data_IF_392285980695
#
_entry.id   IF_392285980695
#
_cell.length_a   1.000
_cell.length_b   1.000
_cell.length_c   1.000
_cell.angle_alpha   90.00
_cell.angle_beta   90.00
_cell.angle_gamma   90.00
#
_symmetry.space_group_name_H-M   'P 1'
#
loop_
_entity.id
_entity.type
_entity.pdbx_description
1 polymer ?
#
# COMPACT_ATOMS: atom_id res chain seq x y z
N UNK A 1 -16.34 16.92 -3.05
CA UNK A 1 -14.91 17.79 -3.62
C UNK A 1 -13.96 17.47 -3.19
N UNK A 2 -12.91 17.84 -3.84
CA UNK A 2 -11.55 17.69 -3.15
C UNK A 2 -11.19 19.24 -3.23
N UNK A 3 -10.21 18.88 -1.66
CA UNK A 3 -9.66 20.17 -1.47
C UNK A 3 -8.10 20.01 -0.62
N UNK A 4 -7.36 20.91 -0.77
CA UNK A 4 -6.00 20.44 -0.16
C UNK A 4 -5.75 21.70 1.06
N UNK A 5 -5.83 21.40 2.16
CA UNK A 5 -5.35 22.43 3.21
C UNK A 5 -3.58 22.06 3.66
N UNK A 6 -3.13 23.44 3.84
CA UNK A 6 -1.46 23.38 4.55
C UNK A 6 -1.39 23.03 5.61
N UNK A 7 -0.65 21.82 6.18
CA UNK A 7 -0.58 21.85 7.46
C UNK A 7 -0.10 22.82 8.47
N UNK A 8 1.23 24.16 8.04
CA UNK A 8 1.71 25.25 8.90
C UNK A 8 0.98 26.34 8.42
N UNK A 9 0.24 26.89 7.83
CA UNK A 9 -0.51 27.74 7.13
C UNK A 9 -2.22 27.17 6.94
N UNK A 10 -3.52 28.47 7.37
CA UNK A 10 -4.16 27.88 7.04
C UNK A 10 -4.74 28.88 5.64
N UNK A 11 -3.98 28.15 4.95
CA UNK A 11 -4.33 28.16 3.10
C UNK A 11 -5.33 26.93 2.86
N UNK A 12 -6.62 27.27 2.23
CA UNK A 12 -6.80 25.62 2.18
C UNK A 12 -7.38 26.19 0.57
N UNK A 13 -7.24 25.62 0.01
CA UNK A 13 -7.63 25.92 -1.79
C UNK A 13 -8.70 24.12 -2.75
N UNK A 14 -9.65 24.85 -3.07
CA UNK A 14 -10.90 24.09 -3.78
C UNK A 14 -10.56 23.29 -4.70
N UNK A 15 -9.74 22.30 -5.01
CA UNK A 15 -9.25 21.34 -5.91
C UNK A 15 -10.01 21.32 -7.15
N UNK A 16 -11.19 20.68 -6.99
CA UNK A 16 -12.39 20.48 -7.68
C UNK A 16 -13.29 21.54 -8.23
N UNK A 17 -13.96 22.09 -9.44
CA UNK A 17 -15.14 23.15 -9.41
C UNK A 17 -15.59 22.07 -10.48
N UNK A 18 -16.83 21.34 -9.79
CA UNK A 18 -17.21 20.37 -10.77
C UNK A 18 -18.45 19.92 -9.78
N UNK A 19 -19.92 19.52 -10.08
CA UNK A 19 -21.25 19.32 -9.49
C UNK A 19 -20.73 17.74 -8.97
N UNK A 20 -19.99 17.00 -9.84
CA UNK A 20 -20.00 15.87 -9.35
C UNK A 20 -19.30 15.11 -8.37
N UNK A 21 -19.89 13.90 -7.82
CA UNK A 21 -19.29 13.25 -6.73
C UNK A 21 -17.48 13.13 -6.22
N UNK A 22 -16.76 13.16 -5.83
CA UNK A 22 -15.59 13.03 -5.75
C UNK A 22 -14.95 12.24 -4.31
N UNK A 23 -14.13 10.78 -4.60
CA UNK A 23 -13.68 10.40 -3.64
C UNK A 23 -12.20 9.75 -3.94
N UNK A 24 -11.79 9.06 -2.67
CA UNK A 24 -10.40 7.99 -2.72
C UNK A 24 -8.92 8.82 -3.53
N UNK A 25 -8.88 10.22 -3.15
CA UNK A 25 -7.73 10.84 -3.69
C UNK A 25 -6.32 10.57 -2.68
N UNK A 26 -5.57 10.22 -3.61
CA UNK A 26 -4.19 9.91 -3.49
C UNK A 26 -3.05 11.12 -3.90
N UNK A 27 -1.77 11.18 -3.24
CA UNK A 27 -0.90 12.04 -3.64
C UNK A 27 -0.04 11.20 -4.86
N UNK A 28 0.19 12.12 -5.63
CA UNK A 28 1.44 11.43 -6.58
C UNK A 28 3.03 11.90 -5.56
N UNK A 29 3.51 10.96 -6.60
CA UNK A 29 4.91 11.05 -5.83
C UNK A 29 6.09 12.56 -5.92
N UNK A 30 5.57 13.36 -6.87
CA UNK A 30 6.19 14.87 -7.17
C UNK A 30 5.68 15.59 -6.22
N UNK A 31 4.72 15.38 -5.58
CA UNK A 31 3.88 16.27 -4.73
C UNK A 31 3.16 17.35 -5.40
N UNK A 32 3.14 17.16 -6.83
CA UNK A 32 2.55 18.33 -7.66
C UNK A 32 1.66 17.82 -8.16
N UNK A 33 1.24 16.21 -8.25
CA UNK A 33 0.11 15.62 -8.54
C UNK A 33 -0.81 14.84 -7.79
N UNK A 34 -1.93 15.26 -7.82
CA UNK A 34 -3.27 14.42 -7.20
C UNK A 34 -4.19 13.14 -8.44
N UNK A 35 -4.45 11.91 -7.69
CA UNK A 35 -5.17 11.39 -8.15
C UNK A 35 -6.65 11.13 -7.67
N UNK A 36 -7.77 11.27 -7.95
CA UNK A 36 -9.02 10.73 -6.84
C UNK A 36 -10.21 10.30 -8.09
N UNK A 37 -10.87 9.24 -7.80
CA UNK A 37 -12.30 8.55 -8.66
C UNK A 37 -13.33 10.24 -8.02
N UNK A 38 -13.83 10.83 -9.36
CA UNK A 38 -14.98 11.48 -9.75
C UNK A 38 -15.50 10.51 -10.50
N UNK A 39 -17.20 11.07 -10.51
CA UNK A 39 -18.09 10.96 -11.15
C UNK A 39 -18.46 11.48 -12.40
N UNK A 40 -18.24 10.57 -13.60
CA UNK A 40 -18.27 11.68 -14.68
C UNK A 40 -19.20 11.20 -15.98
N UNK A 41 -20.27 11.47 -16.19
CA UNK A 41 -21.12 10.51 -17.16
C UNK A 41 -21.68 9.81 -16.71
N UNK A 42 -22.27 9.22 -14.91
CA UNK A 42 -22.47 8.42 -14.78
C UNK A 42 -21.75 6.93 -14.20
N UNK A 43 -20.23 7.16 -14.49
CA UNK A 43 -19.27 6.36 -14.22
C UNK A 43 -18.31 7.19 -13.59
N UNK A 44 -18.00 6.47 -12.08
CA UNK A 44 -16.40 6.48 -11.59
C UNK A 44 -15.29 6.35 -12.45
N UNK A 45 -14.63 7.72 -12.69
CA UNK A 45 -13.53 7.66 -13.43
C UNK A 45 -12.39 8.36 -12.55
N UNK A 46 -11.00 7.81 -12.80
CA UNK A 46 -9.35 8.01 -12.44
C UNK A 46 -9.38 9.65 -12.72
N UNK A 47 -9.36 10.74 -12.13
CA UNK A 47 -9.21 12.13 -12.65
C UNK A 47 -7.69 12.27 -11.83
N UNK A 48 -6.76 12.63 -12.78
CA UNK A 48 -5.43 13.61 -12.25
C UNK A 48 -5.47 14.88 -12.40
N UNK A 49 -5.28 15.56 -11.44
CA UNK A 49 -5.45 16.57 -10.98
C UNK A 49 -3.60 17.48 -11.00
N UNK A 50 -2.98 18.24 -12.06
CA UNK A 50 -1.45 18.65 -11.51
C UNK A 50 -1.48 19.99 -11.82
N UNK A 51 -0.70 20.77 -11.17
CA UNK A 51 0.07 21.96 -11.00
C UNK A 51 0.70 22.32 -12.26
N UNK A 52 0.11 23.18 -12.89
CA UNK A 52 0.40 23.31 -14.37
C UNK A 52 2.05 24.33 -14.67
N UNK A 53 2.00 25.25 -13.46
CA UNK A 53 2.93 26.40 -13.47
C UNK A 53 4.56 25.29 -12.92
N UNK A 54 5.23 26.18 -13.28
CA UNK A 54 6.61 25.50 -12.44
C UNK A 54 7.10 26.31 -11.43
N UNK A 55 6.44 27.67 -11.33
CA UNK A 55 6.78 28.90 -10.23
C UNK A 55 5.69 28.47 -8.57
N UNK A 56 4.29 27.61 -9.34
CA UNK A 56 3.68 27.31 -8.26
C UNK A 56 4.18 26.52 -7.27
N UNK A 57 4.49 26.13 -6.10
CA UNK A 57 5.55 25.21 -5.38
C UNK A 57 4.50 24.08 -4.99
N UNK A 58 3.45 24.03 -4.76
CA UNK A 58 1.88 23.69 -3.59
C UNK A 58 0.87 23.82 -4.67
N UNK A 59 -0.11 22.96 -3.69
CA UNK A 59 -1.50 23.15 -4.38
C UNK A 59 -2.54 24.31 -3.78
N UNK A 60 -2.14 24.49 -2.20
CA UNK A 60 -2.72 25.46 -1.69
C UNK A 60 -2.35 27.15 -2.28
N UNK A 61 -1.37 27.06 -2.92
CA UNK A 61 -0.97 28.61 -4.00
C UNK A 61 -0.96 28.38 -5.22
N UNK A 62 -1.28 27.12 -6.22
CA UNK A 62 -1.37 26.84 -7.10
C UNK A 62 -2.38 28.19 -7.78
N UNK A 63 -1.79 28.47 -8.91
CA UNK A 63 -2.74 29.55 -10.13
C UNK A 63 -3.09 28.94 -10.94
N UNK A 64 -3.05 27.71 -11.75
CA UNK A 64 -3.39 27.35 -12.74
C UNK A 64 -3.11 25.80 -12.49
N UNK A 65 -4.64 24.50 -12.12
CA UNK A 65 -4.35 23.21 -11.80
C UNK A 65 -5.47 22.86 -13.32
N UNK A 66 -4.57 21.87 -14.02
CA UNK A 66 -5.10 21.24 -14.86
C UNK A 66 -5.58 19.34 -14.59
N UNK A 67 -6.81 19.42 -15.13
CA UNK A 67 -7.30 18.11 -14.90
C UNK A 67 -7.17 17.30 -15.71
N UNK A 68 -6.91 15.87 -15.38
CA UNK A 68 -7.44 14.87 -17.11
C UNK A 68 -7.80 13.49 -16.13
N UNK A 69 -9.06 12.92 -17.52
CA UNK A 69 -8.83 11.64 -16.96
C UNK A 69 -7.82 10.29 -17.69
N UNK A 70 -7.35 10.10 -16.74
CA UNK A 70 -6.03 9.13 -17.05
C UNK A 70 -5.99 7.60 -17.54
N UNK A 71 -7.40 7.04 -17.45
CA UNK A 71 -7.63 5.57 -17.51
C UNK A 71 -8.01 5.40 -19.10
N UNK A 72 -7.44 4.23 -19.29
CA UNK A 72 -8.48 3.89 -20.73
C UNK A 72 -9.81 3.52 -20.90
N UNK A 73 -11.04 3.18 -21.52
CA UNK A 73 -12.34 2.56 -21.35
C UNK A 73 -13.00 3.63 -19.95
N UNK A 74 -13.71 4.59 -20.63
CA UNK A 74 -14.36 5.74 -19.65
C UNK A 74 -15.79 5.03 -19.34
N UNK A 75 -15.89 3.60 -19.94
CA UNK A 75 -17.01 2.31 -19.53
C UNK A 75 -17.42 2.09 -18.24
N UNK A 76 -16.38 1.92 -16.95
CA UNK A 76 -16.11 1.01 -16.33
C UNK A 76 -15.84 2.22 -14.85
N UNK A 77 -16.46 1.61 -14.20
CA UNK A 77 -15.82 2.35 -12.73
C UNK A 77 -14.97 1.72 -12.07
N UNK A 78 -14.02 3.09 -11.93
CA UNK A 78 -12.37 2.89 -10.59
C UNK A 78 -12.81 3.78 -9.64
N UNK A 79 -12.09 3.38 -8.93
CA UNK A 79 -12.04 3.69 -7.29
C UNK A 79 -10.60 3.57 -6.88
N UNK A 80 -10.79 4.03 -5.48
CA UNK A 80 -9.84 3.29 -4.93
C UNK A 80 -8.17 3.39 -5.32
N UNK A 81 -7.57 4.47 -6.36
CA UNK A 81 -6.21 4.58 -6.40
C UNK A 81 -5.17 4.84 -5.28
N UNK A 82 -4.18 4.17 -6.07
CA UNK A 82 -2.69 4.28 -5.03
C UNK A 82 -1.71 4.25 -5.64
N UNK A 83 -0.89 5.54 -5.90
CA UNK A 83 0.59 5.00 -6.08
C UNK A 83 1.79 3.80 -5.67
N UNK A 84 2.37 3.42 -6.79
CA UNK A 84 3.16 2.57 -6.34
C UNK A 84 4.34 3.39 -5.18
N UNK A 85 5.02 3.27 -4.21
CA UNK A 85 6.21 3.69 -3.65
C UNK A 85 7.16 4.16 -4.39
N UNK A 86 7.47 3.35 -5.65
CA UNK A 86 8.21 3.83 -6.62
C UNK A 86 7.86 5.21 -7.89
N UNK A 87 6.63 5.20 -7.56
CA UNK A 87 5.88 6.17 -8.39
C UNK A 87 5.72 5.88 -9.83
N UNK A 88 6.34 4.54 -10.21
CA UNK A 88 6.08 4.41 -11.84
C UNK A 88 4.76 3.94 -11.88
N UNK A 89 3.98 3.07 -10.90
CA UNK A 89 3.05 2.50 -11.27
C UNK A 89 1.47 3.11 -10.41
N UNK A 90 0.17 3.23 -10.82
CA UNK A 90 -0.87 3.02 -10.14
C UNK A 90 -1.77 2.09 -10.26
N UNK A 91 -1.91 1.68 -8.83
CA UNK A 91 -3.46 1.07 -8.58
C UNK A 91 -4.62 1.43 -8.71
N UNK A 92 -5.74 0.68 -8.85
CA UNK A 92 -7.03 1.17 -8.54
C UNK A 92 -8.20 -0.18 -8.29
N UNK A 93 -8.85 -0.30 -8.05
CA UNK A 93 -9.91 -0.96 -7.97
C UNK A 93 -11.10 -0.75 -9.40
N UNK A 94 -11.25 -2.03 -10.50
CA UNK A 94 -12.42 -1.37 -11.66
C UNK A 94 -13.61 -2.82 -10.86
N UNK A 95 -14.87 -1.57 -11.16
CA UNK A 95 -15.83 -2.13 -10.77
C UNK A 95 -16.14 -3.02 -9.99
N UNK A 96 -15.25 -2.51 -8.43
CA UNK A 96 -15.56 -2.99 -6.80
C UNK A 96 -14.81 -3.96 -6.51
N UNK A 97 -14.56 -4.92 -7.99
CA UNK A 97 -14.02 -6.47 -7.59
C UNK A 97 -12.37 -6.52 -8.02
N UNK A 98 -12.02 -5.89 -9.14
CA UNK A 98 -10.68 -6.02 -9.95
C UNK A 98 -9.41 -5.66 -9.18
N UNK A 99 -8.48 -5.40 -8.82
CA UNK A 99 -7.39 -4.97 -8.65
C UNK A 99 -6.61 -4.56 -9.81
N UNK A 100 -6.46 -3.58 -10.27
CA UNK A 100 -5.78 -3.11 -11.88
C UNK A 100 -4.49 -2.31 -11.15
N UNK A 101 -3.61 -2.25 -12.20
CA UNK A 101 -2.30 -1.66 -12.71
C UNK A 101 -2.16 -0.78 -13.66
N UNK A 102 -1.90 0.19 -13.47
CA UNK A 102 -1.85 1.09 -14.61
C UNK A 102 0.08 1.73 -14.70
N UNK A 103 0.44 1.41 -16.00
CA UNK A 103 1.81 1.88 -15.69
C UNK A 103 1.91 3.60 -15.98
N UNK A 104 2.32 4.45 -15.60
CA UNK A 104 1.70 5.58 -15.18
C UNK A 104 2.52 6.64 -16.60
N UNK A 105 3.83 5.65 -17.21
CA UNK A 105 4.43 6.45 -18.50
C UNK A 105 3.68 6.09 -19.54
N UNK A 106 3.80 4.59 -19.76
CA UNK A 106 2.76 3.70 -21.26
C UNK A 106 1.44 4.29 -21.31
N UNK A 107 0.60 4.50 -19.62
CA UNK A 107 -0.98 3.93 -19.77
C UNK A 107 -1.07 3.02 -19.79
N UNK A 108 -0.61 1.75 -20.26
CA UNK A 108 -0.68 0.25 -20.16
C UNK A 108 -1.41 -0.28 -18.88
N UNK A 109 -2.61 -1.04 -18.89
CA UNK A 109 -3.69 -1.13 -17.90
C UNK A 109 -3.00 -2.82 -17.71
N UNK A 110 -2.67 -3.38 -17.01
CA UNK A 110 -2.40 -5.04 -16.55
C UNK A 110 -3.58 -5.49 -15.29
N UNK A 111 -4.04 -5.82 -15.22
CA UNK A 111 -5.28 -7.04 -14.40
C UNK A 111 -3.92 -8.28 -13.25
N UNK A 112 -4.77 -7.04 -12.04
CA UNK A 112 -3.77 -8.34 -10.86
C UNK A 112 -4.92 -9.23 -10.59
N UNK A 113 -6.00 -9.05 -10.23
CA UNK A 113 -7.39 -10.16 -9.69
C UNK A 113 -8.34 -9.81 -10.33
N UNK A 114 -8.81 -10.99 -10.80
CA UNK A 114 -9.60 -11.50 -11.55
C UNK A 114 -11.14 -11.04 -11.08
N UNK A 115 -11.66 -10.59 -9.84
CA UNK A 115 -12.75 -10.49 -9.39
C UNK A 115 -13.61 -11.44 -8.26
N UNK A 116 -13.03 -12.73 -8.70
CA UNK A 116 -13.43 -13.87 -8.21
C UNK A 116 -13.42 -13.76 -6.70
N UNK A 117 -12.38 -12.97 -6.44
CA UNK A 117 -12.11 -13.15 -4.82
C UNK A 117 -12.81 -12.16 -3.98
N UNK A 118 -14.12 -11.38 -4.58
CA UNK A 118 -14.40 -10.61 -3.60
C UNK A 118 -15.90 -10.17 -4.03
N UNK A 119 -17.21 -10.28 -3.03
CA UNK A 119 -18.19 -10.04 -3.39
C UNK A 119 -18.88 -8.39 -3.58
N UNK A 120 -18.92 -7.91 -4.60
CA UNK A 120 -19.09 -6.45 -4.48
C UNK A 120 -20.75 -5.72 -3.70
N UNK A 121 -20.78 -6.79 -2.79
CA UNK A 121 -21.63 -5.99 -2.76
C UNK A 121 -22.00 -5.43 -0.39
N UNK A 122 -20.71 -5.32 -0.31
CA UNK A 122 -20.35 -4.77 0.77
C UNK A 122 -19.21 -3.44 0.41
N UNK A 123 -19.23 -2.99 -1.26
CA UNK A 123 -18.49 -2.22 -1.63
C UNK A 123 -17.15 -2.44 -2.34
N UNK A 124 -15.81 -1.51 -1.68
CA UNK A 124 -14.63 -1.81 -2.33
C UNK A 124 -13.61 -2.60 -1.14
N UNK A 125 -12.80 -3.24 -1.66
CA UNK A 125 -12.08 -4.17 -0.87
C UNK A 125 -10.25 -3.12 -0.53
N UNK A 126 -10.04 -3.33 0.59
CA UNK A 126 -8.59 -2.57 0.82
C UNK A 126 -7.59 -3.52 0.87
N UNK A 127 -6.28 -2.81 0.12
CA UNK A 127 -5.17 -2.95 -0.46
C UNK A 127 -4.25 -2.03 0.21
N UNK A 128 -2.92 -2.85 -0.28
CA UNK A 128 -1.94 -1.84 -0.23
C UNK A 128 -0.28 -2.58 -1.08
N UNK A 129 0.48 -1.70 -1.41
CA UNK A 129 1.26 -1.65 -1.94
C UNK A 129 2.31 -2.27 -1.09
N UNK A 130 3.70 -3.39 -1.30
CA UNK A 130 4.82 -3.75 -0.49
C UNK A 130 5.60 -2.09 -0.34
N UNK A 131 6.52 -1.56 0.49
CA UNK A 131 7.56 -1.09 -0.02
C UNK A 131 8.64 -1.28 -1.74
N UNK A 132 8.98 -1.85 -2.12
CA UNK A 132 9.59 -2.55 -2.80
C UNK A 132 8.36 -2.10 -3.88
N UNK A 133 7.23 -2.37 -4.17
CA UNK A 133 6.47 -2.08 -5.28
C UNK A 133 6.17 -3.22 -6.16
N UNK A 134 6.83 -4.46 -5.42
CA UNK A 134 6.37 -5.98 -6.07
C UNK A 134 5.26 -6.60 -5.73
N UNK A 135 4.80 -6.29 -5.09
CA UNK A 135 3.40 -7.31 -4.36
C UNK A 135 2.36 -6.23 -3.94
N UNK A 136 0.90 -6.72 -3.44
CA UNK A 136 -0.08 -6.23 -2.66
C UNK A 136 -0.65 -7.27 -1.53
N UNK A 137 -0.70 -6.67 -0.34
CA UNK A 137 -1.39 -7.34 0.39
C UNK A 137 -2.79 -6.64 0.16
N UNK A 138 -3.84 -7.54 0.84
CA UNK A 138 -5.03 -7.50 0.20
C UNK A 138 -6.60 -8.18 1.06
N UNK A 139 -7.33 -7.60 1.45
CA UNK A 139 -8.36 -8.28 1.73
C UNK A 139 -8.91 -8.90 0.60
N UNK A 140 -9.85 -9.86 0.85
CA UNK A 140 -10.32 -11.24 -0.04
C UNK A 140 -11.48 -11.97 0.89
N UNK A 141 -12.40 -12.57 0.09
CA UNK A 141 -12.93 -13.47 1.08
C UNK A 141 -12.11 -15.14 0.44
N UNK A 142 -11.48 -15.50 0.86
CA UNK A 142 -10.73 -16.52 0.51
C UNK A 142 -11.19 -17.80 0.48
N UNK A 143 -12.48 -18.30 1.35
CA UNK A 143 -13.27 -19.24 2.00
C UNK A 143 -14.61 -19.10 1.34
N UNK A 144 -14.62 -18.52 0.22
CA UNK A 144 -16.51 -18.03 0.14
C UNK A 144 -17.72 -17.74 0.72
N UNK A 145 -17.31 -17.49 1.97
CA UNK A 145 -17.73 -17.04 3.19
C UNK A 145 -17.84 -15.63 3.73
N UNK A 146 -19.09 -14.68 3.29
CA UNK A 146 -19.18 -13.65 3.50
C UNK A 146 -19.61 -13.54 4.44
N UNK A 147 -18.95 -12.78 5.72
CA UNK A 147 -18.38 -11.47 5.97
C UNK A 147 -17.20 -11.66 6.35
N UNK A 148 -16.74 -13.14 5.89
CA UNK A 148 -14.85 -13.99 6.65
C UNK A 148 -14.36 -13.17 5.66
N UNK A 149 -13.66 -11.98 5.81
CA UNK A 149 -12.55 -11.76 4.93
C UNK A 149 -11.25 -12.23 5.74
N UNK A 150 -10.31 -12.74 4.78
CA UNK A 150 -9.18 -12.65 4.74
C UNK A 150 -8.00 -11.99 4.42
N UNK A 151 -6.67 -11.80 4.93
CA UNK A 151 -5.51 -11.05 4.25
C UNK A 151 -5.03 -12.29 3.22
N UNK A 152 -4.49 -11.73 2.08
CA UNK A 152 -3.64 -12.30 1.02
C UNK A 152 -2.49 -11.43 0.72
N UNK A 153 -1.52 -11.91 -0.24
CA UNK A 153 -0.59 -11.36 -0.91
C UNK A 153 -0.47 -12.06 -2.25
N UNK A 154 -0.56 -11.16 -3.39
CA UNK A 154 -0.30 -11.32 -4.45
C UNK A 154 0.71 -10.52 -5.05
N UNK A 155 1.24 -11.17 -6.30
CA UNK A 155 2.57 -10.32 -7.18
C UNK A 155 1.63 -9.17 -7.86
N UNK A 156 2.58 -7.88 -7.82
CA UNK A 156 1.99 -6.93 -8.60
C UNK A 156 1.49 -7.26 -10.14
N UNK A 157 2.19 -8.56 -10.71
CA UNK A 157 1.72 -9.04 -12.22
C UNK A 157 0.82 -9.89 -12.48
N UNK A 158 0.33 -10.06 -11.23
CA UNK A 158 -1.00 -11.13 -10.98
C UNK A 158 -0.91 -12.15 -10.74
N UNK A 159 -2.12 -13.46 -10.57
CA UNK A 159 -1.50 -14.80 -10.52
C UNK A 159 -2.90 -15.18 -9.29
N UNK A 160 -2.58 -16.43 -8.50
CA UNK A 160 -2.95 -16.87 -7.43
C UNK A 160 -2.81 -16.04 -6.06
N UNK A 161 -3.92 -15.67 -5.37
CA UNK A 161 -3.91 -14.96 -4.02
C UNK A 161 -3.61 -15.77 -3.07
N UNK A 162 -2.39 -15.80 -2.63
CA UNK A 162 -2.08 -16.53 -1.66
C UNK A 162 -2.56 -16.17 -0.18
N UNK A 163 -3.43 -16.63 0.59
CA UNK A 163 -4.09 -16.42 1.94
C UNK A 163 -3.60 -17.10 2.91
N UNK A 164 -2.78 -15.86 3.62
CA UNK A 164 -1.72 -16.05 4.71
C UNK A 164 -2.78 -16.04 6.57
N UNK A 165 -3.89 -15.80 5.84
CA UNK A 165 -4.42 -15.95 7.45
C UNK A 165 -5.35 -17.20 7.63
N UNK A 166 -6.41 -17.65 6.48
CA UNK A 166 -6.85 -18.70 6.03
C UNK A 166 -8.24 -19.13 7.57
N UNK A 167 -8.49 -18.55 8.21
CA UNK A 167 -9.09 -18.45 9.03
C UNK A 167 -10.37 -18.45 9.57
N UNK A 168 -11.37 -18.53 10.15
CA UNK A 168 -12.57 -18.24 10.19
C UNK A 168 -13.18 -16.94 11.31
N UNK A 169 -12.28 -15.96 11.31
CA UNK A 169 -12.44 -14.48 11.71
C UNK A 169 -12.74 -13.39 10.83
N UNK A 170 -13.23 -12.44 10.99
CA UNK A 170 -12.73 -11.27 10.33
C UNK A 170 -11.87 -10.37 10.16
N UNK A 171 -10.98 -10.85 9.05
CA UNK A 171 -9.17 -9.79 9.32
C UNK A 171 -9.32 -9.10 8.44
N UNK A 172 -9.02 -7.85 8.48
CA UNK A 172 -8.76 -6.62 7.55
C UNK A 172 -7.61 -5.73 7.76
N UNK A 173 -7.95 -4.70 7.06
CA UNK A 173 -7.08 -3.57 6.89
C UNK A 173 -5.69 -3.58 7.21
N UNK A 174 -5.19 -4.51 6.03
CA UNK A 174 -3.80 -4.95 5.97
C UNK A 174 -2.70 -4.10 5.52
N UNK A 175 -1.63 -3.89 6.23
CA UNK A 175 -0.74 -2.51 5.72
C UNK A 175 0.64 -3.79 6.00
N UNK A 176 1.86 -2.72 4.90
CA UNK A 176 2.87 -3.35 5.33
C UNK A 176 3.51 -2.82 6.02
N UNK A 177 4.47 -3.24 7.10
CA UNK A 177 5.02 -2.32 8.88
C UNK A 177 6.51 -3.07 8.01
N UNK A 178 7.55 -2.57 9.08
CA UNK A 178 8.92 -3.33 9.29
C UNK A 178 9.57 -3.29 8.48
N UNK A 179 9.70 -2.05 7.13
CA UNK A 179 10.15 -2.06 6.20
C UNK A 179 10.08 -3.25 5.03
N UNK A 180 8.68 -3.99 4.94
CA UNK A 180 8.11 -5.02 4.47
C UNK A 180 8.77 -6.35 5.28
N UNK A 181 8.95 -6.16 6.06
CA UNK A 181 9.50 -7.34 7.06
C UNK A 181 7.98 -8.17 7.51
N UNK A 182 6.93 -7.58 7.86
CA UNK A 182 5.96 -7.69 8.30
C UNK A 182 4.20 -7.10 7.60
N UNK A 183 3.28 -8.02 7.93
CA UNK A 183 1.88 -7.25 7.38
C UNK A 183 1.16 -7.16 8.55
N UNK A 184 0.79 -5.89 8.65
CA UNK A 184 0.09 -5.43 9.98
C UNK A 184 -1.60 -5.92 9.62
N UNK A 185 -2.65 -6.48 10.10
CA UNK A 185 -3.85 -6.24 9.92
C UNK A 185 -4.77 -6.37 11.18
N UNK A 186 -6.01 -6.41 11.18
CA UNK A 186 -7.05 -6.41 12.40
C UNK A 186 -7.68 -7.39 12.25
N UNK A 187 -8.01 -8.48 13.50
CA UNK A 187 -8.60 -9.70 13.84
C UNK A 187 -9.24 -9.74 14.73
N UNK A 188 -10.67 -9.89 14.79
CA UNK A 188 -11.34 -10.02 15.50
C UNK A 188 -11.36 -11.64 16.25
N UNK A 189 -10.25 -12.41 16.01
CA UNK A 189 -9.96 -13.79 16.24
C UNK A 189 -9.88 -13.95 17.88
N UNK A 190 -9.46 -12.81 18.83
CA UNK A 190 -9.37 -13.06 20.09
C UNK A 190 -9.64 -12.45 20.79
N UNK A 191 -11.17 -11.27 20.29
CA UNK A 191 -11.80 -10.26 20.91
C UNK A 191 -13.06 -11.05 21.79
N UNK A 192 -13.87 -10.49 22.46
CA UNK A 192 -15.11 -11.32 23.05
C UNK A 192 -16.41 -10.22 22.21
N UNK A 193 -16.94 -11.31 21.40
CA UNK A 193 -18.43 -11.10 20.99
C UNK A 193 -19.25 -10.64 21.99
N UNK A 194 -20.20 -9.89 21.39
CA UNK A 194 -21.75 -9.34 22.11
C UNK A 194 -23.02 -10.25 21.90
N UNK A 195 -22.54 -10.57 20.34
CA UNK A 195 -23.74 -11.58 20.30
C UNK A 195 -22.91 -12.34 18.94
N UNK A 196 -23.30 -13.61 18.66
CA UNK A 196 -23.19 -14.97 17.61
C UNK A 196 -21.91 -14.70 16.85
N UNK A 197 -22.18 -13.10 16.01
CA UNK A 197 -21.57 -12.58 15.13
C UNK A 197 -21.55 -11.32 14.76
N UNK A 198 -21.89 -10.50 15.83
CA UNK A 198 -22.24 -8.69 15.72
C UNK A 198 -21.36 -8.26 16.98
N UNK A 199 -20.54 -7.72 16.87
CA UNK A 199 -19.68 -6.65 17.82
C UNK A 199 -19.09 -7.45 18.64
N UNK A 200 -17.61 -7.59 18.06
CA UNK A 200 -16.62 -8.43 18.38
C UNK A 200 -15.48 -6.86 18.63
N UNK A 201 -15.10 -7.25 19.90
CA UNK A 201 -12.70 -6.25 19.90
C UNK A 201 -12.76 -7.13 19.06
N UNK A 202 -11.62 -5.92 18.40
CA UNK A 202 -10.51 -6.67 17.58
C UNK A 202 -9.12 -6.70 18.08
N UNK A 203 -8.26 -7.08 17.11
CA UNK A 203 -6.90 -7.14 17.82
C UNK A 203 -5.68 -7.04 16.71
N UNK A 204 -4.65 -6.26 16.78
CA UNK A 204 -3.89 -5.66 16.00
C UNK A 204 -2.76 -7.00 15.95
N UNK A 205 -2.53 -7.79 14.56
CA UNK A 205 -1.45 -9.17 14.35
C UNK A 205 -0.81 -8.65 13.30
N UNK A 206 0.55 -9.21 13.61
CA UNK A 206 1.33 -9.17 12.80
C UNK A 206 1.57 -10.45 11.81
N UNK A 207 1.65 -10.50 10.36
CA UNK A 207 2.26 -11.82 9.65
C UNK A 207 3.87 -11.43 8.99
N UNK A 208 4.85 -12.22 9.67
CA UNK A 208 5.64 -11.73 8.74
C UNK A 208 5.64 -12.58 7.90
N UNK A 209 6.61 -12.02 6.88
CA UNK A 209 6.35 -12.56 5.61
C UNK A 209 8.01 -13.26 5.23
N UNK A 210 8.70 -13.32 6.16
CA UNK A 210 9.88 -14.25 6.02
C UNK A 210 10.57 -14.50 7.37
N UNK A 211 11.50 -15.75 7.22
CA UNK A 211 11.98 -16.17 8.86
C UNK A 211 12.84 -14.85 9.56
N UNK A 212 13.74 -14.53 8.95
CA UNK A 212 14.75 -13.78 8.66
C UNK A 212 14.53 -12.07 9.92
N UNK A 213 12.76 -11.74 9.28
CA UNK A 213 12.33 -10.64 9.89
C UNK A 213 11.52 -11.08 11.28
N UNK A 214 11.00 -12.47 10.93
CA UNK A 214 10.76 -13.03 12.47
C UNK A 214 11.41 -13.20 13.39
N UNK A 215 12.44 -13.68 13.36
CA UNK A 215 13.60 -14.00 14.03
C UNK A 215 14.24 -12.43 14.27
N UNK A 216 14.10 -11.70 13.78
CA UNK A 216 14.72 -10.16 14.19
C UNK A 216 14.04 -9.49 15.33
N UNK A 217 12.29 -10.03 15.09
CA UNK A 217 11.35 -9.15 15.89
C UNK A 217 11.50 -9.65 16.89
N UNK A 218 11.95 -11.31 17.37
CA UNK A 218 11.79 -11.76 18.59
C UNK A 218 12.79 -11.92 19.38
N UNK A 219 14.33 -10.92 18.93
CA UNK A 219 14.98 -10.34 19.68
C UNK A 219 14.99 -9.58 20.91
N UNK A 220 15.82 -9.79 22.05
CA UNK A 220 15.64 -8.79 23.12
C UNK A 220 16.46 -7.28 22.77
N UNK A 221 16.68 -6.69 23.69
CA UNK A 221 17.43 -5.90 23.65
C UNK A 221 18.96 -5.83 23.45
N UNK A 222 19.64 -6.61 23.81
CA UNK A 222 20.73 -7.22 24.08
C UNK A 222 20.92 -7.93 22.64
N UNK A 223 20.51 -8.70 22.38
CA UNK A 223 20.60 -9.54 21.09
C UNK A 223 20.44 -8.29 19.92
N UNK A 224 19.63 -7.40 20.36
CA UNK A 224 19.44 -6.12 18.80
C UNK A 224 20.36 -5.19 18.63
N UNK A 225 21.03 -5.00 19.91
CA UNK A 225 22.05 -4.25 20.10
C UNK A 225 23.60 -4.96 19.18
N UNK A 226 23.52 -6.13 19.80
CA UNK A 226 24.65 -6.83 18.82
C UNK A 226 24.59 -7.21 17.30
N UNK A 227 23.50 -7.44 17.23
CA UNK A 227 22.86 -7.49 15.71
C UNK A 227 23.46 -6.20 15.11
N UNK A 228 23.06 -5.06 15.26
CA UNK A 228 23.37 -3.75 15.01
C UNK A 228 24.81 -3.61 14.89
N UNK A 229 25.09 -3.52 16.02
CA UNK A 229 26.90 -3.37 15.62
C UNK A 229 27.28 -4.52 14.73
N UNK A 230 26.95 -5.63 14.36
CA UNK A 230 27.78 -6.54 13.60
C UNK A 230 27.15 -5.67 12.15
N UNK A 231 26.38 -5.56 11.81
CA UNK A 231 25.38 -5.01 10.88
C UNK A 231 26.53 -3.60 10.48
N UNK A 232 26.52 -3.10 11.54
CA UNK A 232 27.77 -1.57 11.04
C UNK A 232 29.41 -1.96 11.15
N UNK A 233 29.91 -3.00 11.42
CA UNK A 233 31.14 -3.41 11.06
C UNK A 233 31.06 -4.11 9.56
N UNK A 234 30.31 -4.92 9.40
CA UNK A 234 29.95 -5.35 7.67
C UNK A 234 30.03 -4.44 6.79
N UNK A 235 29.07 -3.03 7.44
CA UNK A 235 28.77 -1.84 6.27
C UNK A 235 30.60 -1.37 5.72
N UNK A 236 31.08 -0.75 7.31
CA UNK A 236 32.41 -0.39 7.30
C UNK A 236 33.08 -1.22 6.54
N UNK A 237 33.32 -2.69 6.69
CA UNK A 237 34.07 -3.45 5.60
C UNK A 237 33.80 -3.41 4.18
N UNK A 238 32.68 -3.56 3.79
CA UNK A 238 32.24 -3.47 2.08
C UNK A 238 32.56 -2.20 1.80
N UNK A 239 32.29 -1.01 2.61
CA UNK A 239 32.69 0.30 1.86
C UNK A 239 34.52 0.22 2.00
N UNK A 240 35.24 0.11 2.64
CA UNK A 240 36.65 -0.16 2.30
C UNK A 240 36.86 -0.86 1.66
N UNK A 241 36.23 -2.14 1.01
CA UNK A 241 36.57 -2.87 -0.14
C UNK A 241 35.82 -2.27 -1.02
N UNK A 242 34.59 -1.10 -1.69
CA UNK A 242 34.66 -0.53 -2.53
C UNK A 242 35.38 0.31 -2.37
N UNK A 243 36.41 1.54 -1.71
CA UNK A 243 37.34 2.46 -1.86
C UNK A 243 38.42 1.79 -2.29
N UNK A 244 38.94 0.58 -2.58
CA UNK A 244 40.13 -0.25 -2.60
C UNK A 244 39.90 0.19 -4.24
N UNK A 245 38.69 -0.52 -4.56
CA UNK A 245 38.36 -0.63 -6.34
C UNK A 245 38.00 0.43 -6.56
N UNK A 246 37.98 1.59 -5.93
CA UNK A 246 37.54 3.00 -6.78
C UNK A 246 38.95 3.98 -7.53
N UNK A 247 39.73 3.58 -7.08
CA UNK A 247 41.34 4.21 -7.71
C UNK A 247 41.44 4.03 -9.33
N UNK A 248 40.70 2.80 -9.82
CA UNK A 248 40.71 2.60 -11.31
C UNK A 248 39.85 2.88 -12.46
N UNK A 249 38.24 3.34 -11.47
CA UNK A 249 37.69 3.83 -12.81
C UNK A 249 37.15 5.32 -12.65
N UNK A 250 37.81 6.36 -12.59
CA UNK A 250 36.72 7.80 -12.74
C UNK A 250 35.53 7.36 -14.26
N UNK A 251 34.48 7.45 -13.80
CA UNK A 251 33.61 7.98 -14.47
C UNK A 251 32.34 8.26 -13.89
N UNK A 252 31.63 9.26 -13.80
CA UNK A 252 30.52 10.07 -13.25
C UNK A 252 29.36 9.33 -13.65
N UNK A 253 28.90 8.91 -12.57
CA UNK A 253 27.67 8.09 -12.32
C UNK A 253 27.65 7.90 -10.97
N UNK A 254 26.96 8.21 -10.34
CA UNK A 254 26.45 7.55 -8.43
C UNK A 254 25.99 8.59 -7.87
N UNK A 255 24.88 9.27 -7.86
CA UNK A 255 24.54 10.26 -6.72
C UNK A 255 23.01 9.23 -6.90
N UNK A 256 22.77 8.04 -7.50
CA UNK A 256 21.43 7.62 -6.87
C UNK A 256 21.15 6.22 -5.82
N UNK A 257 21.86 5.71 -5.72
CA UNK A 257 22.13 4.81 -5.36
C UNK A 257 22.09 4.57 -3.64
N UNK A 258 21.69 5.34 -2.52
CA UNK A 258 21.08 5.51 -1.28
C UNK A 258 19.52 5.00 -1.02
N UNK A 259 18.83 5.38 -1.99
CA UNK A 259 17.56 5.04 -1.97
C UNK A 259 16.65 4.17 -2.66
N UNK A 260 17.61 2.93 -2.72
CA UNK A 260 16.72 1.44 -3.05
C UNK A 260 16.18 0.64 -2.52
N UNK A 261 15.28 0.64 -1.52
CA UNK A 261 14.38 -0.19 -1.27
C UNK A 261 14.85 -1.45 -1.71
N UNK A 262 15.01 -2.46 -0.90
CA UNK A 262 15.91 -3.62 -0.96
C UNK A 262 14.65 -4.31 -1.07
N UNK A 263 15.20 -5.14 -2.43
CA UNK A 263 13.42 -6.51 -2.88
C UNK A 263 13.18 -7.09 -1.50
N UNK A 264 12.07 -7.22 -1.27
CA UNK A 264 11.34 -8.05 -0.24
C UNK A 264 11.08 -9.77 -0.87
N UNK A 265 11.68 -10.03 0.36
CA UNK A 265 11.62 -11.91 0.00
C UNK A 265 10.42 -12.12 0.59
N UNK A 266 9.38 -12.68 -0.17
CA UNK A 266 8.30 -13.56 0.91
C UNK A 266 7.95 -15.07 0.89
N UNK A 267 8.52 -15.39 1.77
CA UNK A 267 8.50 -17.08 2.14
C UNK A 267 7.03 -17.03 2.67
N UNK A 268 6.58 -17.88 2.06
CA UNK A 268 5.22 -18.19 1.81
C UNK A 268 4.95 -19.33 2.81
N UNK A 269 5.70 -20.38 2.61
CA UNK A 269 5.38 -21.27 3.40
C UNK A 269 5.77 -20.80 5.11
N UNK A 270 4.64 -21.76 5.66
CA UNK A 270 4.41 -21.44 7.41
C UNK A 270 4.46 -20.11 7.80
N UNK A 271 3.60 -19.21 6.14
CA UNK A 271 3.84 -17.96 6.95
C UNK A 271 2.74 -18.03 8.36
N UNK A 272 1.83 -19.11 8.55
CA UNK A 272 0.57 -19.23 9.77
C UNK A 272 1.69 -19.02 10.99
N UNK A 273 2.42 -19.74 10.75
CA UNK A 273 3.37 -19.94 12.18
C UNK A 273 4.05 -18.45 12.31
N UNK A 274 4.19 -17.98 11.63
CA UNK A 274 4.63 -16.60 11.79
C UNK A 274 3.73 -15.24 12.22
N UNK A 275 2.36 -15.72 12.77
CA UNK A 275 1.93 -14.97 13.03
C UNK A 275 1.77 -14.39 14.05
N UNK A 276 1.70 -13.36 14.84
CA UNK A 276 1.66 -13.32 16.43
C UNK A 276 0.42 -12.01 16.56
N UNK A 277 0.21 -11.88 18.13
CA UNK A 277 -0.97 -10.81 18.42
C UNK A 277 0.00 -9.39 18.90
N UNK A 278 0.06 -8.14 18.80
CA UNK A 278 0.55 -7.01 19.38
C UNK A 278 0.17 -6.66 20.42
N UNK A 279 -1.46 -6.36 20.50
CA UNK A 279 -2.78 -5.77 21.12
C UNK A 279 -2.42 -7.08 22.51
N UNK A 280 -1.89 -6.43 23.96
CA UNK A 280 -2.67 -6.89 25.15
C UNK A 280 -3.90 -7.37 25.48
N UNK A 281 -4.61 -6.24 24.98
CA UNK A 281 -6.09 -6.74 25.13
C UNK A 281 -7.05 -6.12 24.10
N UNK A 282 -8.01 -6.95 23.86
CA UNK A 282 -9.07 -6.59 23.00
C UNK A 282 -9.63 -5.45 22.94
N UNK A 283 -9.82 -4.57 22.10
CA UNK A 283 -10.87 -3.34 22.13
C UNK A 283 -11.50 -2.76 20.72
N UNK A 284 -12.42 -1.90 20.92
CA UNK A 284 -12.63 -1.58 19.92
C UNK A 284 -11.96 -0.63 19.09
N UNK A 285 -11.31 -1.04 18.00
CA UNK A 285 -10.59 -0.58 17.07
C UNK A 285 -10.99 0.57 16.34
N UNK A 286 -11.79 1.55 16.37
CA UNK A 286 -12.27 2.36 15.55
C UNK A 286 -11.60 2.53 14.55
N UNK A 287 -11.68 2.41 13.07
CA UNK A 287 -11.40 2.58 11.93
C UNK A 287 -10.26 3.94 11.80
#
# INVERSE_FOLDING_TARGET
>A
EVFVTSVEYNTTKKITDTPEAEADVCWGPDNRTLVYASERNGKWQLVKATISRKEDLNFPNATIIKEEIIAPNKNVNRKSPQFSPDGKKLAFIEEGERLMVMDVKSKAVTQVTDGSQWFGTEGSFNYNWSPDSKWFCLEFIGNGRDPYSDIGIVSVNGGKITNITNSAYINVLPRWVLDGGAIMFISNRYGLRSQASWGSQDDVLLAFVNEEAFDRYRLNKEEMELLKETEKAEKADKDKANKDKKDEKKSKSDKNEKDKVKDIVVELDKIKDRVIRVTLNSSDLAG
#
